data_IF_280847525642
#
_entry.id   IF_280847525642
#
_cell.length_a   1.000
_cell.length_b   1.000
_cell.length_c   1.000
_cell.angle_alpha   90.00
_cell.angle_beta   90.00
_cell.angle_gamma   90.00
#
_symmetry.space_group_name_H-M   'P 1'
#
loop_
_entity.id
_entity.type
_entity.pdbx_description
1 polymer ?
#
# COMPACT_ATOMS: atom_id res chain seq x y z
N UNK A 1 10.73 20.38 4.33
CA UNK A 1 9.84 19.95 3.48
C UNK A 1 9.13 18.42 3.59
N UNK A 2 8.14 18.15 3.23
CA UNK A 2 6.94 16.67 3.84
C UNK A 2 7.84 15.88 2.29
N UNK A 3 8.14 14.84 2.84
CA UNK A 3 8.52 14.01 1.63
C UNK A 3 7.33 13.21 0.81
N UNK A 4 7.84 13.34 0.11
CA UNK A 4 6.99 12.83 -1.54
C UNK A 4 7.15 11.05 -1.66
N UNK A 5 5.70 10.77 -1.56
CA UNK A 5 5.26 9.36 -1.49
C UNK A 5 6.39 8.75 -2.60
N UNK A 6 6.92 7.53 -2.67
CA UNK A 6 7.25 6.71 -3.94
C UNK A 6 6.75 5.55 -3.99
N UNK A 7 7.23 4.95 -5.23
CA UNK A 7 6.50 3.75 -5.56
C UNK A 7 7.06 2.35 -4.55
N UNK A 8 6.65 1.76 -4.18
CA UNK A 8 7.28 0.66 -2.92
C UNK A 8 7.26 0.53 -1.63
N UNK A 9 7.39 2.30 -1.68
CA UNK A 9 7.03 2.86 0.22
C UNK A 9 5.80 2.01 0.67
N UNK A 10 5.94 1.99 2.32
CA UNK A 10 4.82 1.68 2.94
C UNK A 10 4.87 3.16 3.94
N UNK A 11 3.83 3.50 4.05
CA UNK A 11 3.31 4.99 4.93
C UNK A 11 1.74 4.58 5.53
N UNK A 12 2.05 5.37 6.74
CA UNK A 12 0.47 4.83 7.35
C UNK A 12 -0.55 6.10 6.51
N UNK A 13 -1.83 5.66 7.02
CA UNK A 13 -3.11 6.61 5.90
C UNK A 13 -4.07 6.43 7.06
N UNK A 14 -4.98 7.40 6.69
CA UNK A 14 -6.45 7.33 7.41
C UNK A 14 -7.10 6.77 6.28
N UNK A 15 -8.14 6.15 6.47
CA UNK A 15 -8.41 5.27 5.45
C UNK A 15 -10.05 5.27 5.56
N UNK A 16 -10.44 6.34 6.91
CA UNK A 16 -11.66 6.39 7.05
C UNK A 16 -12.08 7.70 6.07
N UNK A 17 -13.37 7.88 5.53
CA UNK A 17 -14.50 6.80 6.22
C UNK A 17 -14.50 5.91 5.00
N UNK A 18 -15.08 4.76 5.14
CA UNK A 18 -14.90 3.24 4.23
C UNK A 18 -16.47 2.77 4.50
N UNK A 19 -17.18 2.00 3.34
CA UNK A 19 -18.30 1.32 3.57
C UNK A 19 -17.83 -0.03 3.46
N UNK A 20 -18.87 -1.02 4.14
CA UNK A 20 -18.97 -2.43 3.97
C UNK A 20 -17.35 -3.25 4.24
N UNK A 21 -17.16 -3.98 3.33
CA UNK A 21 -15.52 -4.72 3.83
C UNK A 21 -14.49 -3.94 3.70
N UNK A 22 -14.59 -2.53 3.25
CA UNK A 22 -13.34 -2.12 3.10
C UNK A 22 -12.43 -1.74 4.56
N UNK A 23 -11.35 -1.85 3.97
CA UNK A 23 -10.14 -1.33 4.73
C UNK A 23 -10.52 -0.19 5.91
N UNK A 24 -10.63 -0.22 6.74
CA UNK A 24 -10.71 1.12 7.53
C UNK A 24 -10.00 1.65 8.76
N UNK A 25 -9.85 3.22 8.71
CA UNK A 25 -8.85 3.64 9.87
C UNK A 25 -7.10 3.95 9.81
N UNK A 26 -6.65 3.83 10.72
CA UNK A 26 -5.02 4.15 10.30
C UNK A 26 -4.83 3.02 10.35
N UNK A 27 -3.83 2.69 9.38
CA UNK A 27 -3.01 1.50 8.97
C UNK A 27 -2.13 1.55 7.74
N UNK A 28 -1.09 1.28 7.86
CA UNK A 28 -0.25 0.88 7.11
C UNK A 28 -0.68 0.56 5.20
N UNK A 29 0.24 1.26 4.49
CA UNK A 29 -0.24 1.13 3.26
C UNK A 29 0.61 1.16 2.26
N UNK A 30 0.86 0.30 1.28
CA UNK A 30 1.64 0.41 0.33
C UNK A 30 1.43 1.42 -1.13
N UNK A 31 2.43 2.16 -1.68
CA UNK A 31 2.04 3.28 -2.62
C UNK A 31 2.15 2.12 -3.88
N UNK A 32 1.46 1.90 -4.58
CA UNK A 32 1.74 1.53 -5.81
C UNK A 32 1.94 1.79 -7.28
N UNK A 33 1.24 3.45 -7.14
CA UNK A 33 1.19 4.30 -8.55
C UNK A 33 2.50 4.64 -8.65
N UNK A 34 2.96 5.13 -9.53
CA UNK A 34 3.85 5.64 -10.49
C UNK A 34 4.77 6.95 -9.98
N UNK A 35 6.18 7.12 -9.35
CA UNK A 35 6.35 8.54 -8.66
C UNK A 35 6.16 9.44 -10.24
N UNK A 36 6.25 9.32 -11.21
CA UNK A 36 5.24 10.06 -12.10
C UNK A 36 3.98 10.72 -11.71
N UNK A 37 3.41 10.21 -11.50
CA UNK A 37 1.77 10.34 -11.12
C UNK A 37 1.81 11.24 -9.59
N UNK A 38 2.37 10.25 -8.57
CA UNK A 38 2.78 10.19 -7.48
C UNK A 38 2.96 11.79 -7.07
N UNK A 39 3.99 12.51 -7.93
CA UNK A 39 4.49 14.05 -8.15
C UNK A 39 3.84 14.63 -8.77
N UNK A 40 2.52 14.70 -9.55
CA UNK A 40 1.71 15.21 -10.29
C UNK A 40 0.88 15.96 -9.48
N UNK A 41 0.02 16.99 -9.95
CA UNK A 41 -0.85 17.97 -9.53
C UNK A 41 -2.03 17.29 -9.13
N UNK A 42 -2.47 15.80 -9.43
CA UNK A 42 -3.49 15.28 -8.61
C UNK A 42 -3.40 14.82 -7.27
N UNK A 43 -2.41 15.16 -6.75
CA UNK A 43 -2.36 15.03 -5.27
C UNK A 43 -3.06 13.79 -4.64
N UNK A 44 -2.87 12.82 -5.31
CA UNK A 44 -2.92 11.20 -5.27
C UNK A 44 -2.29 9.82 -5.23
N UNK A 45 -2.74 9.15 -4.39
CA UNK A 45 -1.86 8.14 -4.70
C UNK A 45 -2.76 6.88 -4.72
N UNK A 46 -2.01 5.57 -5.67
CA UNK A 46 -2.65 4.49 -5.39
C UNK A 46 -2.17 3.89 -4.14
N UNK A 47 -3.07 2.73 -3.52
CA UNK A 47 -2.65 2.02 -2.75
C UNK A 47 -2.99 0.88 -2.37
N UNK A 48 -2.77 -0.38 -1.17
CA UNK A 48 -2.82 -1.50 -0.89
C UNK A 48 -2.70 -0.99 0.44
N UNK A 49 -3.99 -1.71 1.32
CA UNK A 49 -3.85 -1.22 2.50
C UNK A 49 -2.56 -3.08 2.96
N UNK A 50 -2.18 -2.81 4.51
CA UNK A 50 -1.60 -3.91 5.09
C UNK A 50 -2.88 -4.21 6.07
N UNK A 51 -2.50 -5.44 7.02
CA UNK A 51 -3.32 -5.92 7.65
C UNK A 51 -2.40 -6.98 8.12
N UNK A 52 -2.56 -7.34 9.75
CA UNK A 52 -1.76 -7.93 10.39
C UNK A 52 -2.72 -9.52 10.41
N UNK A 53 -3.85 -9.41 10.30
CA UNK A 53 -4.47 -10.67 10.42
C UNK A 53 -4.08 -11.38 8.98
N UNK A 54 -3.97 -12.83 9.19
CA UNK A 54 -3.95 -13.55 8.50
C UNK A 54 -5.10 -14.20 7.93
N UNK A 55 -4.93 -14.49 6.26
CA UNK A 55 -5.84 -14.90 6.00
C UNK A 55 -5.56 -15.60 4.50
N UNK A 56 -6.01 -17.05 3.99
CA UNK A 56 -5.67 -17.55 3.05
C UNK A 56 -5.69 -17.19 1.99
N UNK A 57 -5.57 -16.38 1.47
CA UNK A 57 -5.80 -15.76 -0.15
C UNK A 57 -4.90 -15.41 -0.62
N UNK A 58 -4.87 -15.86 -2.35
CA UNK A 58 -3.60 -15.76 -2.92
C UNK A 58 -3.35 -14.32 -3.39
N UNK A 59 -4.33 -13.33 -3.01
CA UNK A 59 -4.32 -12.02 -3.05
C UNK A 59 -3.58 -11.42 -2.18
N UNK A 60 -3.31 -11.95 -0.65
CA UNK A 60 -2.34 -11.37 0.05
C UNK A 60 -1.13 -12.00 0.26
N UNK A 61 -0.39 -11.37 0.76
CA UNK A 61 1.18 -11.19 -0.22
C UNK A 61 1.85 -11.02 1.51
N UNK A 62 2.26 -11.84 2.24
CA UNK A 62 3.36 -11.81 3.66
C UNK A 62 4.57 -11.43 3.48
N UNK A 63 4.64 -9.74 3.83
CA UNK A 63 6.19 -9.48 4.67
C UNK A 63 6.26 -9.68 6.06
N UNK A 64 7.44 -9.88 6.48
CA UNK A 64 8.35 -10.15 7.64
C UNK A 64 9.24 -9.03 8.48
N UNK A 65 9.30 -8.30 9.32
CA UNK A 65 10.14 -7.42 9.87
C UNK A 65 11.34 -7.58 9.11
N UNK A 66 12.67 -6.49 9.04
CA UNK A 66 12.44 -5.34 8.60
C UNK A 66 11.70 -4.58 7.49
N UNK A 67 11.03 -5.64 6.74
CA UNK A 67 11.50 -5.48 4.88
C UNK A 67 10.30 -4.08 5.40
N UNK A 68 10.55 -3.21 4.38
CA UNK A 68 8.98 -1.94 4.45
C UNK A 68 8.70 -0.92 5.74
N UNK A 69 9.59 -1.50 6.74
CA UNK A 69 9.79 -0.85 8.12
C UNK A 69 8.38 -1.51 8.89
N UNK A 70 7.75 -2.50 8.19
CA UNK A 70 6.75 -3.18 9.08
C UNK A 70 7.47 -3.66 10.46
N UNK A 71 6.73 -3.57 11.75
CA UNK A 71 6.88 -4.16 13.35
C UNK A 71 6.78 -5.21 13.17
N UNK A 72 5.51 -6.02 12.90
CA UNK A 72 5.36 -7.29 12.65
C UNK A 72 5.07 -7.82 11.30
N UNK A 73 4.75 -9.13 11.46
CA UNK A 73 4.31 -10.02 9.85
C UNK A 73 2.94 -9.28 9.62
N UNK A 74 3.17 -8.84 8.40
CA UNK A 74 2.31 -8.16 7.39
C UNK A 74 1.62 -8.59 6.49
N UNK A 75 0.54 -8.53 5.64
CA UNK A 75 -0.41 -8.94 4.93
C UNK A 75 -0.51 -7.95 3.72
N UNK A 76 -0.09 -7.71 2.51
CA UNK A 76 -0.32 -6.92 1.76
C UNK A 76 -1.95 -7.28 0.61
N UNK A 77 -2.43 -6.63 1.10
CA UNK A 77 -3.88 -6.56 0.46
C UNK A 77 -4.12 -6.09 -0.55
N UNK A 78 -3.69 -7.39 -2.01
CA UNK A 78 -4.01 -6.57 -3.21
C UNK A 78 -4.99 -6.61 -3.73
N UNK A 79 -6.21 -6.70 -3.31
CA UNK A 79 -7.42 -6.64 -3.38
C UNK A 79 -8.07 -5.85 -3.73
N UNK A 80 -7.38 -4.94 -2.65
CA UNK A 80 -7.66 -3.40 -1.64
C UNK A 80 -7.47 -2.57 -2.42
N UNK A 81 -7.26 -2.72 -3.83
CA UNK A 81 -6.37 -0.97 -4.35
C UNK A 81 -8.12 -0.05 -4.50
N UNK A 82 -7.08 1.30 -3.93
CA UNK A 82 -7.87 2.38 -3.93
C UNK A 82 -6.94 3.40 -4.47
N UNK A 83 -7.11 4.48 -4.37
CA UNK A 83 -7.12 6.11 -4.77
C UNK A 83 -7.11 7.03 -3.82
N UNK A 84 -6.28 7.29 -2.93
CA UNK A 84 -6.36 8.64 -1.49
C UNK A 84 -5.74 9.49 -1.94
N UNK A 85 -5.93 10.61 -1.17
CA UNK A 85 -6.01 12.02 -1.50
C UNK A 85 -4.16 11.90 -0.12
N UNK A 86 -3.07 12.38 -1.14
CA UNK A 86 -1.89 12.33 0.09
C UNK A 86 -2.03 13.23 1.23
N UNK A 87 -3.40 13.85 1.16
CA UNK A 87 -3.58 14.27 2.50
C UNK A 87 -4.05 13.18 3.53
N UNK A 88 -4.38 12.07 3.62
CA UNK A 88 -4.72 11.05 4.53
C UNK A 88 -3.16 10.29 4.73
N UNK A 89 -2.33 10.45 3.93
CA UNK A 89 -0.75 9.92 4.44
C UNK A 89 -0.20 10.60 5.56
N UNK A 90 0.28 9.62 6.51
CA UNK A 90 1.43 10.57 7.38
C UNK A 90 2.47 11.18 7.12
N UNK A 91 3.15 11.38 8.30
CA UNK A 91 4.22 12.52 7.75
C UNK A 91 5.50 11.90 6.83
N UNK A 92 6.28 10.67 6.81
CA UNK A 92 6.64 10.00 6.00
C UNK A 92 6.94 8.50 6.02
N UNK A 93 7.47 8.31 4.77
CA UNK A 93 7.70 6.93 4.91
C UNK A 93 8.19 5.45 6.04
N UNK A 94 7.81 4.61 6.37
CA UNK A 94 8.13 3.62 7.17
C UNK A 94 9.79 2.91 6.55
N UNK A 95 9.74 2.94 5.19
CA UNK A 95 10.74 2.16 4.29
C UNK A 95 9.75 1.48 3.08
N UNK A 96 10.86 0.72 2.30
CA UNK A 96 10.37 0.22 1.10
C UNK A 96 10.90 -1.32 0.97
N UNK A 97 9.37 -1.55 0.23
CA UNK A 97 9.75 -3.17 0.17
C UNK A 97 11.01 -3.54 -0.79
N UNK A 98 10.89 -4.94 -1.01
CA UNK A 98 12.21 -5.40 -1.74
C UNK A 98 11.19 -5.37 -3.52
N UNK A 99 12.27 -5.63 -4.27
CA UNK A 99 11.98 -5.48 -5.63
C UNK A 99 10.96 -6.93 -6.09
N UNK A 100 12.12 -8.02 -5.17
CA UNK A 100 11.12 -9.14 -5.42
C UNK A 100 9.49 -9.44 -4.90
N UNK A 101 9.02 -8.30 -3.62
CA UNK A 101 7.56 -8.72 -3.14
C UNK A 101 7.42 -7.53 -4.58
N UNK A 102 7.83 -6.44 -4.54
CA UNK A 102 7.05 -5.23 -5.30
C UNK A 102 6.86 -6.09 -6.87
N UNK A 103 7.77 -6.96 -6.88
CA UNK A 103 7.25 -8.11 -8.58
C UNK A 103 6.03 -9.30 -8.06
N UNK A 104 5.64 -9.06 -6.96
CA UNK A 104 4.53 -10.02 -6.76
C UNK A 104 3.43 -9.34 -6.93
N UNK A 105 3.59 -8.29 -5.71
CA UNK A 105 2.54 -7.59 -6.11
C UNK A 105 1.98 -7.32 -7.95
N UNK A 106 2.61 -6.85 -8.17
CA UNK A 106 2.31 -6.60 -9.56
C UNK A 106 2.13 -7.60 -10.64
N UNK A 107 2.30 -8.46 -10.34
CA UNK A 107 2.08 -9.78 -10.86
C UNK A 107 0.29 -10.78 -10.72
N UNK A 108 -0.21 -10.33 -9.36
CA UNK A 108 -1.02 -10.22 -9.04
C UNK A 108 -2.10 -9.24 -9.09
N UNK A 109 -1.98 -7.58 -9.51
CA UNK A 109 -2.80 -6.43 -9.72
C UNK A 109 -2.67 -7.16 -11.20
N UNK A 110 -1.95 -7.46 -12.03
CA UNK A 110 -2.07 -7.64 -12.92
C UNK A 110 -3.34 -9.03 -13.81
N UNK A 111 -3.26 -9.85 -12.82
CA UNK A 111 -3.86 -10.63 -12.65
C UNK A 111 -5.58 -10.40 -12.61
N UNK A 112 -5.89 -9.14 -11.49
CA UNK A 112 -7.07 -8.96 -10.81
C UNK A 112 -7.89 -8.21 -11.90
N UNK A 113 -6.63 -7.40 -12.72
CA UNK A 113 -7.36 -6.31 -13.41
C UNK A 113 -6.96 -6.93 -15.10
N UNK A 114 -6.56 -7.59 -15.52
CA UNK A 114 -6.45 -8.35 -16.72
C UNK A 114 -5.35 -7.09 -17.57
N UNK A 115 -4.40 -6.88 -16.83
CA UNK A 115 -3.42 -5.79 -17.76
C UNK A 115 -2.12 -6.68 -18.35
#
# INVERSE_FOLDING_TARGET
MPSQPLRGEIWTADLDPTRGHEQAGKRPVLIVSTNHYNQSPADMVFILPLTRTERRLSSRIPIDPPEGGVKARSYIICDALRAISTERLGERSWGTISSSTLAKVEKILRFLLEI
#
